data_IF_532829240906
#
_entry.id   IF_532829240906
#
_cell.length_a   1.000
_cell.length_b   1.000
_cell.length_c   1.000
_cell.angle_alpha   90.00
_cell.angle_beta   90.00
_cell.angle_gamma   90.00
#
_symmetry.space_group_name_H-M   'P 1'
#
loop_
_entity.id
_entity.type
_entity.pdbx_description
1 polymer ?
#
# COMPACT_ATOMS: atom_id res chain seq x y z
N UNK A 1 1.41 6.32 -12.64
CA UNK A 1 0.24 6.11 -12.36
C UNK A 1 -0.76 5.38 -13.25
N UNK A 2 -0.80 5.63 -14.46
CA UNK A 2 -1.61 5.51 -15.58
C UNK A 2 -1.36 3.71 -15.79
N UNK A 3 -0.49 3.46 -15.78
CA UNK A 3 -0.08 2.09 -16.14
C UNK A 3 -0.41 1.23 -14.79
N UNK A 4 -0.48 1.75 -13.81
CA UNK A 4 -0.93 0.86 -12.39
C UNK A 4 -2.52 0.99 -12.55
N UNK A 5 -2.94 1.67 -12.35
CA UNK A 5 -4.56 2.52 -12.43
C UNK A 5 -5.18 1.37 -12.14
N UNK A 6 -5.06 0.12 -13.44
CA UNK A 6 -5.79 -1.05 -13.83
C UNK A 6 -5.33 -2.13 -13.05
N UNK A 7 -4.78 -1.70 -12.54
CA UNK A 7 -4.20 -3.37 -11.81
C UNK A 7 -3.60 -3.43 -9.98
N UNK A 8 -4.08 -1.89 -9.45
CA UNK A 8 -4.11 -1.98 -8.16
C UNK A 8 -5.29 -1.37 -7.36
N UNK A 9 -5.88 -2.31 -6.59
CA UNK A 9 -7.42 -2.04 -6.09
C UNK A 9 -7.23 -0.60 -4.83
N UNK A 10 -6.24 -1.20 -3.98
CA UNK A 10 -6.06 -0.52 -2.91
C UNK A 10 -4.73 0.36 -3.05
N UNK A 11 -4.51 1.38 -2.58
CA UNK A 11 -3.50 2.09 -2.53
C UNK A 11 -2.73 2.74 -1.08
N UNK A 12 -1.84 1.97 -0.55
CA UNK A 12 -1.58 2.59 0.61
C UNK A 12 -0.27 3.84 0.41
N UNK A 13 -0.46 4.85 0.59
CA UNK A 13 0.53 5.79 0.76
C UNK A 13 1.02 6.29 1.91
N UNK A 14 2.59 6.00 1.90
CA UNK A 14 3.38 5.92 2.91
C UNK A 14 4.54 7.21 3.01
N UNK A 15 4.40 8.43 4.01
CA UNK A 15 5.46 9.35 4.15
C UNK A 15 6.61 8.69 4.20
N UNK A 16 7.79 9.85 3.00
CA UNK A 16 9.19 9.11 2.88
C UNK A 16 9.83 10.22 3.64
N UNK A 17 11.17 9.84 4.53
CA UNK A 17 11.96 10.88 5.06
C UNK A 17 12.86 11.43 4.66
N UNK A 18 12.99 12.85 4.59
CA UNK A 18 14.05 13.96 4.42
C UNK A 18 13.60 14.98 3.28
N UNK A 19 14.65 15.59 2.69
CA UNK A 19 14.28 16.60 1.82
C UNK A 19 13.51 16.94 0.57
N UNK A 20 14.01 15.27 0.17
CA UNK A 20 13.26 14.64 -1.59
C UNK A 20 12.23 13.45 -0.88
N UNK A 21 11.60 13.25 0.25
CA UNK A 21 10.68 12.32 0.57
C UNK A 21 9.43 12.88 0.16
N UNK A 22 8.47 12.75 -0.08
CA UNK A 22 6.92 13.11 -0.90
C UNK A 22 6.24 12.49 0.93
N UNK A 23 5.16 13.01 0.81
CA UNK A 23 4.33 12.68 1.96
C UNK A 23 3.22 11.83 1.30
N UNK A 24 3.11 10.89 2.03
CA UNK A 24 1.71 9.78 2.20
C UNK A 24 0.12 11.01 1.46
N UNK A 25 0.30 12.13 1.85
CA UNK A 25 -1.12 13.64 1.45
C UNK A 25 -0.48 13.99 0.09
N UNK A 26 0.52 14.12 -0.22
CA UNK A 26 0.69 14.25 -1.47
C UNK A 26 0.55 13.44 -2.69
N UNK A 27 1.33 11.80 -2.29
CA UNK A 27 0.81 10.41 -2.86
C UNK A 27 -0.71 10.57 -3.13
N UNK A 28 -1.40 10.87 -2.33
CA UNK A 28 -2.86 10.67 -2.42
C UNK A 28 -3.43 11.31 -3.32
N UNK A 29 -3.04 12.72 -3.19
CA UNK A 29 -3.32 14.08 -3.88
C UNK A 29 -3.77 13.49 -5.40
N UNK A 30 -2.21 13.36 -6.00
CA UNK A 30 -1.76 12.59 -7.44
C UNK A 30 -2.42 11.66 -8.09
N UNK A 31 -3.27 10.82 -6.31
CA UNK A 31 -4.13 9.40 -6.98
C UNK A 31 -5.40 10.14 -7.10
N UNK A 32 -5.97 11.10 -6.44
CA UNK A 32 -7.06 11.80 -6.70
C UNK A 32 -7.26 12.60 -8.01
N UNK A 33 -6.22 13.32 -8.29
CA UNK A 33 -6.16 14.09 -10.07
C UNK A 33 -5.99 13.03 -10.68
N UNK A 34 -5.92 11.89 -10.28
CA UNK A 34 -5.51 10.75 -11.69
C UNK A 34 -6.84 10.22 -11.57
N UNK A 35 -8.27 10.72 -10.94
CA UNK A 35 -9.47 9.50 -10.86
C UNK A 35 -9.55 8.47 -10.36
N UNK A 36 -8.57 8.23 -9.57
CA UNK A 36 -8.14 7.46 -8.72
C UNK A 36 -8.62 7.80 -7.16
N UNK A 37 -9.87 7.14 -6.94
CA UNK A 37 -10.70 7.83 -5.54
C UNK A 37 -11.20 6.30 -4.97
N UNK A 38 -11.70 6.66 -3.87
CA UNK A 38 -12.38 5.85 -2.63
C UNK A 38 -13.64 5.32 -3.96
N UNK A 39 -14.01 3.99 -4.15
CA UNK A 39 -15.37 3.48 -4.11
C UNK A 39 -15.79 1.99 -4.29
N UNK A 40 -16.80 1.99 -3.16
CA UNK A 40 -17.26 0.25 -3.45
C UNK A 40 -18.59 0.41 -4.61
N UNK A 41 -18.57 -0.52 -5.32
CA UNK A 41 -19.61 -0.95 -5.76
C UNK A 41 -19.73 -2.74 -5.82
N UNK A 42 -20.29 -3.03 -5.28
CA UNK A 42 -20.07 -4.89 -5.42
C UNK A 42 -20.98 -4.83 -6.28
N UNK A 43 -22.18 -4.24 -7.19
CA UNK A 43 -22.74 -4.77 -8.37
C UNK A 43 -21.84 -5.30 -9.58
N UNK A 44 -20.56 -3.95 -9.47
CA UNK A 44 -19.33 -3.89 -10.47
C UNK A 44 -18.46 -4.93 -10.19
N UNK A 45 -18.36 -5.24 -9.42
CA UNK A 45 -17.29 -5.93 -8.47
C UNK A 45 -15.90 -5.03 -8.04
N UNK A 46 -16.32 -4.16 -7.96
CA UNK A 46 -15.05 -2.29 -7.39
C UNK A 46 -15.36 -2.34 -6.65
N UNK A 47 -13.86 -2.84 -5.78
CA UNK A 47 -13.53 -1.94 -4.36
C UNK A 47 -12.39 -1.32 -4.03
N UNK A 48 -12.37 -0.65 -4.26
CA UNK A 48 -11.11 0.45 -4.53
C UNK A 48 -11.01 1.56 -3.05
N UNK A 49 -9.56 1.89 -2.47
CA UNK A 49 -9.19 2.63 -1.61
C UNK A 49 -8.17 3.41 -1.71
N UNK A 50 -8.07 4.56 -0.94
CA UNK A 50 -6.49 5.52 -1.12
C UNK A 50 -6.27 5.92 0.55
N UNK A 51 -5.58 5.28 1.09
CA UNK A 51 -5.25 5.70 2.35
C UNK A 51 -3.58 6.08 2.78
N UNK A 52 -3.49 6.72 3.88
CA UNK A 52 -2.15 7.44 3.92
C UNK A 52 -1.66 6.59 5.33
N UNK A 53 -0.70 6.17 5.49
CA UNK A 53 0.35 5.86 6.31
C UNK A 53 1.42 6.70 6.61
N UNK A 54 1.95 6.77 7.87
CA UNK A 54 3.05 7.35 8.63
C UNK A 54 4.25 6.97 7.73
N UNK A 55 4.39 5.51 7.45
CA UNK A 55 5.74 4.58 7.19
C UNK A 55 5.40 3.60 6.20
N UNK A 56 6.77 2.99 5.49
CA UNK A 56 6.77 1.91 4.58
C UNK A 56 5.83 0.65 5.17
N UNK A 57 6.49 0.67 6.97
CA UNK A 57 6.32 -0.70 7.33
C UNK A 57 5.08 -1.02 7.73
N UNK A 58 4.38 0.43 8.27
CA UNK A 58 3.42 0.67 8.70
C UNK A 58 2.39 0.30 7.67
N UNK A 59 2.53 0.82 6.41
CA UNK A 59 1.69 0.92 5.11
C UNK A 59 1.78 -1.00 5.41
N UNK A 60 2.96 -1.58 4.77
CA UNK A 60 3.06 -2.65 4.55
C UNK A 60 1.98 -3.60 5.49
N UNK A 61 1.92 -3.29 7.16
CA UNK A 61 1.52 -3.88 8.25
C UNK A 61 -0.10 -3.76 7.61
N UNK A 62 -0.37 -2.37 7.10
CA UNK A 62 -1.84 -2.27 6.54
C UNK A 62 -2.43 -2.86 5.72
N UNK A 63 -1.62 -3.30 4.62
CA UNK A 63 -1.95 -3.75 3.27
C UNK A 63 -2.28 -5.18 3.80
N UNK A 64 -1.25 -5.88 4.74
CA UNK A 64 -1.82 -7.31 4.96
C UNK A 64 -2.59 -7.31 6.19
N UNK A 65 -3.41 -6.61 6.74
CA UNK A 65 -4.34 -6.59 7.70
C UNK A 65 -5.69 -6.54 6.89
N UNK A 66 -5.33 -5.65 5.44
CA UNK A 66 -6.74 -5.53 4.95
C UNK A 66 -6.66 -6.60 3.53
N UNK A 67 -5.94 -7.36 2.96
CA UNK A 67 -5.73 -8.67 2.11
C UNK A 67 -6.48 -9.69 2.44
N UNK A 68 -6.76 -10.66 1.52
CA UNK A 68 -7.25 -11.90 1.97
C UNK A 68 -6.55 -12.48 0.99
N UNK A 69 -6.80 -13.99 0.96
CA UNK A 69 -5.79 -15.12 0.88
C UNK A 69 -5.17 -15.31 -0.57
N UNK A 70 -5.95 -14.26 -1.66
CA UNK A 70 -5.86 -14.48 -3.10
C UNK A 70 -5.26 -13.28 -3.35
N UNK A 71 -4.97 -12.11 -2.44
CA UNK A 71 -4.53 -10.34 -2.43
C UNK A 71 -3.00 -10.27 -2.96
N UNK A 72 -2.62 -10.03 -3.94
CA UNK A 72 -1.15 -9.23 -3.86
C UNK A 72 -0.43 -7.94 -3.34
N UNK A 73 0.08 -8.09 -2.64
CA UNK A 73 0.54 -7.15 -1.84
C UNK A 73 2.16 -6.68 -2.62
N UNK A 74 2.27 -5.46 -2.87
CA UNK A 74 3.51 -5.00 -3.98
C UNK A 74 3.95 -3.71 -3.15
N UNK A 75 5.12 -3.52 -2.95
CA UNK A 75 6.36 -2.25 -2.22
C UNK A 75 6.76 -1.42 -3.11
N UNK A 76 6.35 -0.07 -3.46
CA UNK A 76 7.16 0.10 -4.67
C UNK A 76 7.43 1.80 -4.89
N UNK A 77 8.02 2.45 -5.65
CA UNK A 77 8.35 3.57 -5.77
C UNK A 77 9.66 4.22 -4.96
N UNK A 78 10.12 3.91 -4.47
CA UNK A 78 11.90 4.08 -4.20
C UNK A 78 12.39 3.25 -3.99
N UNK A 79 13.18 2.73 -3.42
CA UNK A 79 14.76 1.94 -2.80
C UNK A 79 14.63 2.56 -1.44
N UNK A 80 13.75 3.68 -1.00
CA UNK A 80 14.10 3.50 0.10
C UNK A 80 12.70 3.29 0.92
N UNK A 81 11.31 3.41 0.16
CA UNK A 81 10.07 2.34 0.49
C UNK A 81 10.19 1.18 0.58
N UNK A 82 11.23 0.53 -0.07
CA UNK A 82 11.54 -1.09 0.20
C UNK A 82 12.25 -1.15 1.01
N UNK A 83 13.69 -0.19 1.24
CA UNK A 83 14.10 -0.76 2.40
C UNK A 83 13.34 -0.35 3.68
N UNK A 84 12.24 0.40 3.95
CA UNK A 84 12.17 0.57 5.38
C UNK A 84 10.67 0.22 5.52
N UNK A 85 10.40 -0.66 4.34
CA UNK A 85 9.11 -1.83 5.02
C UNK A 85 9.41 -3.47 5.03
N UNK A 86 11.22 -3.25 5.07
CA UNK A 86 11.77 -4.72 4.85
C UNK A 86 11.83 -5.24 6.16
N UNK A 87 11.77 -4.38 7.70
CA UNK A 87 11.31 -4.83 8.74
C UNK A 87 10.18 -5.57 9.13
N UNK A 88 8.76 -4.73 8.62
CA UNK A 88 7.43 -5.80 8.38
C UNK A 88 7.75 -6.89 7.42
N UNK A 89 8.60 -6.75 6.71
CA UNK A 89 8.57 -8.31 5.73
C UNK A 89 9.19 -9.26 6.62
N UNK A 90 10.28 -9.12 7.90
CA UNK A 90 10.80 -9.96 8.56
C UNK A 90 10.15 -10.66 9.76
N UNK A 91 9.10 -9.91 9.93
CA UNK A 91 8.45 -10.03 10.80
C UNK A 91 7.61 -11.61 10.64
N UNK A 92 7.18 -11.55 10.00
CA UNK A 92 6.35 -12.52 8.80
C UNK A 92 7.45 -13.79 8.62
N UNK A 93 8.45 -13.93 7.91
CA UNK A 93 9.64 -14.46 7.97
C UNK A 93 9.70 -15.45 9.57
N UNK A 94 9.62 -14.21 10.58
CA UNK A 94 10.02 -15.07 11.56
C UNK A 94 8.96 -15.86 12.67
N UNK A 95 7.38 -15.87 12.03
CA UNK A 95 6.23 -15.81 12.59
C UNK A 95 6.71 -17.72 12.09
N UNK A 96 6.22 -18.26 13.58
CA UNK A 96 6.34 -19.64 13.44
C UNK A 96 5.09 -19.88 12.64
N UNK A 97 4.98 -20.95 12.13
CA UNK A 97 3.37 -21.39 11.21
C UNK A 97 2.08 -22.02 12.79
N UNK A 98 1.66 -21.83 12.44
CA UNK A 98 0.51 -22.35 13.27
C UNK A 98 0.82 -23.85 13.38
N UNK A 99 0.80 -24.67 14.65
CA UNK A 99 0.98 -26.43 14.71
C UNK A 99 -0.69 -26.45 14.34
N UNK A 100 -0.32 -27.06 13.32
CA UNK A 100 -2.15 -28.01 12.94
C UNK A 100 -2.11 -28.93 14.35
#
# INVERSE_FOLDING_TARGET
>A
IAHLANHVDHWICCDLPGPRGTTARMLADHLHMAGIDDLVDRRKGIDRSVVCSTTPDEGLRLARRQAGPDDRIIVFGSFLTVALALPAVREDLSATPPSN
#
